data_IF_856230086106
#
_entry.id   IF_856230086106
#
_cell.length_a   1.000
_cell.length_b   1.000
_cell.length_c   1.000
_cell.angle_alpha   90.00
_cell.angle_beta   90.00
_cell.angle_gamma   90.00
#
_symmetry.space_group_name_H-M   'P 1'
#
loop_
_entity.id
_entity.type
_entity.pdbx_description
1 polymer ?
#
# COMPACT_ATOMS: atom_id res chain seq x y z
N UNK A 1 8.55 54.23 -5.35
CA UNK A 1 8.42 52.80 -4.23
C UNK A 1 9.34 53.20 -2.98
N UNK A 2 9.14 52.99 -1.96
CA UNK A 2 10.10 53.14 -0.31
C UNK A 2 10.97 51.78 -0.61
N UNK A 3 12.54 52.62 -0.03
CA UNK A 3 13.32 51.80 -0.02
C UNK A 3 12.70 50.79 0.98
N UNK A 4 12.15 50.46 1.97
CA UNK A 4 11.47 49.30 2.52
C UNK A 4 10.65 48.32 1.73
N UNK A 5 9.90 49.03 0.51
CA UNK A 5 8.93 48.45 -0.28
C UNK A 5 9.61 47.52 -0.98
N UNK A 6 10.57 48.31 -1.71
CA UNK A 6 11.72 47.27 -2.40
C UNK A 6 12.23 46.27 -1.77
N UNK A 7 12.69 45.94 -0.76
CA UNK A 7 13.22 45.54 0.08
C UNK A 7 12.14 44.18 0.82
N UNK A 8 11.21 44.48 1.06
CA UNK A 8 9.62 43.75 1.39
C UNK A 8 9.62 42.91 -0.16
N UNK A 9 9.60 43.32 -1.46
CA UNK A 9 9.33 42.74 -2.47
C UNK A 9 10.30 41.42 -2.77
N UNK A 10 11.22 41.94 -2.27
CA UNK A 10 12.65 41.60 -2.62
C UNK A 10 12.68 39.99 -2.09
N UNK A 11 12.75 40.35 -0.90
CA UNK A 11 12.55 38.77 0.61
C UNK A 11 11.15 38.00 -0.44
N UNK A 12 9.96 38.58 -0.12
CA UNK A 12 8.78 38.15 -0.63
C UNK A 12 9.37 36.86 -1.98
N UNK A 13 10.25 37.74 -3.39
CA UNK A 13 10.31 36.76 -4.47
C UNK A 13 11.27 35.51 -4.10
N UNK A 14 12.17 35.88 -2.99
CA UNK A 14 13.24 35.09 -2.98
C UNK A 14 12.42 33.76 -1.85
N UNK A 15 11.55 34.33 -1.01
CA UNK A 15 10.75 33.39 -0.46
C UNK A 15 9.99 32.55 -1.60
N UNK A 16 9.25 33.27 -2.32
CA UNK A 16 8.57 32.32 -3.45
C UNK A 16 9.85 31.38 -4.03
N UNK A 17 11.10 31.97 -4.59
CA UNK A 17 11.31 31.06 -5.22
C UNK A 17 12.14 29.74 -4.39
N UNK A 18 12.67 30.01 -3.47
CA UNK A 18 12.98 29.35 -2.21
C UNK A 18 11.30 28.09 -2.19
N UNK A 19 10.22 28.77 -1.78
CA UNK A 19 9.19 27.43 -2.14
C UNK A 19 8.81 26.84 -3.24
N UNK A 20 9.28 27.52 -4.09
CA UNK A 20 8.94 26.70 -5.46
C UNK A 20 10.53 25.86 -6.02
N UNK A 21 11.31 25.99 -5.57
CA UNK A 21 12.60 25.14 -5.20
C UNK A 21 12.43 24.24 -4.45
N UNK A 22 11.68 24.01 -3.00
CA UNK A 22 11.39 23.17 -2.02
C UNK A 22 10.41 22.20 -2.93
N UNK A 23 9.38 22.59 -3.63
CA UNK A 23 8.64 22.03 -4.24
C UNK A 23 8.60 21.51 -5.32
N UNK A 24 9.62 21.68 -6.43
CA UNK A 24 10.48 20.94 -7.07
C UNK A 24 11.04 19.87 -7.15
N UNK A 25 11.95 20.40 -5.87
CA UNK A 25 12.85 19.07 -5.46
C UNK A 25 12.54 17.67 -4.77
N UNK A 26 11.07 18.16 -4.18
CA UNK A 26 10.12 17.18 -3.32
C UNK A 26 9.35 16.77 -4.63
N UNK A 27 9.33 17.20 -5.83
CA UNK A 27 8.54 16.34 -6.99
C UNK A 27 9.09 15.78 -7.67
N UNK A 28 10.06 15.83 -7.52
CA UNK A 28 11.36 15.23 -8.53
C UNK A 28 12.03 14.03 -7.80
N UNK A 29 11.77 13.50 -6.49
CA UNK A 29 12.30 12.40 -5.68
C UNK A 29 12.36 11.21 -6.14
N UNK A 30 13.27 10.07 -5.90
CA UNK A 30 13.52 9.14 -6.41
C UNK A 30 14.07 9.26 -7.67
N UNK A 31 14.36 8.01 -7.80
CA UNK A 31 15.09 7.61 -9.67
C UNK A 31 14.34 6.31 -9.93
N UNK A 32 13.14 6.34 -10.87
CA UNK A 32 12.76 5.53 -11.39
C UNK A 32 13.70 4.24 -12.01
N UNK A 33 13.06 2.77 -11.53
CA UNK A 33 13.58 1.42 -12.15
C UNK A 33 13.11 1.53 -13.50
N UNK A 34 13.82 1.84 -14.78
CA UNK A 34 13.28 1.77 -16.51
C UNK A 34 13.51 0.66 -16.50
N UNK A 35 14.67 0.28 -16.35
CA UNK A 35 15.13 -1.37 -17.12
C UNK A 35 15.68 -2.47 -15.80
N UNK A 36 15.49 -3.43 -15.52
CA UNK A 36 16.27 -4.69 -15.12
C UNK A 36 17.12 -5.61 -16.33
N UNK A 37 18.58 -5.51 -16.23
CA UNK A 37 19.16 -5.71 -17.02
C UNK A 37 20.17 -7.07 -16.45
N UNK A 38 20.51 -7.99 -17.49
CA UNK A 38 21.65 -9.06 -17.02
C UNK A 38 22.33 -9.08 -18.55
N UNK A 39 23.50 -9.61 -17.78
CA UNK A 39 24.45 -9.67 -19.15
C UNK A 39 24.05 -11.13 -19.85
N UNK A 40 23.03 -11.63 -19.83
CA UNK A 40 22.80 -12.78 -20.65
C UNK A 40 21.46 -12.55 -21.62
N UNK A 41 21.44 -12.33 -22.66
CA UNK A 41 19.76 -12.83 -23.69
C UNK A 41 18.91 -13.07 -23.20
N UNK A 42 19.15 -14.24 -21.80
CA UNK A 42 17.52 -14.48 -21.39
C UNK A 42 16.81 -13.62 -20.12
N UNK A 43 17.41 -12.33 -20.30
CA UNK A 43 16.81 -11.86 -19.42
C UNK A 43 16.63 -11.51 -18.13
N UNK A 44 15.93 -10.84 -16.95
CA UNK A 44 15.51 -11.06 -15.44
C UNK A 44 15.62 -12.43 -15.04
N UNK A 45 16.05 -13.19 -14.05
CA UNK A 45 14.95 -13.97 -13.67
C UNK A 45 14.00 -14.48 -13.31
N UNK A 46 13.59 -15.53 -13.66
CA UNK A 46 11.81 -15.40 -13.84
C UNK A 46 11.22 -15.67 -12.05
N UNK A 47 10.39 -14.99 -11.93
CA UNK A 47 9.32 -15.85 -10.56
C UNK A 47 9.92 -16.98 -10.27
N UNK A 48 9.91 -18.16 -11.31
CA UNK A 48 9.65 -19.78 -10.59
C UNK A 48 11.41 -20.02 -10.59
N UNK A 49 12.40 -18.98 -10.70
CA UNK A 49 13.71 -18.94 -10.64
C UNK A 49 14.16 -18.29 -9.00
N UNK A 50 15.04 -19.34 -7.78
CA UNK A 50 15.65 -19.17 -6.88
C UNK A 50 16.32 -17.76 -6.68
N UNK A 51 17.19 -17.28 -8.32
CA UNK A 51 17.91 -16.30 -8.18
C UNK A 51 16.85 -14.91 -7.72
N UNK A 52 15.23 -15.23 -8.43
CA UNK A 52 14.66 -14.25 -8.18
C UNK A 52 14.09 -13.72 -7.01
N UNK A 53 13.88 -14.42 -6.05
CA UNK A 53 13.44 -14.35 -4.72
C UNK A 53 14.97 -14.00 -4.11
N UNK A 54 16.13 -14.40 -4.46
CA UNK A 54 17.38 -13.62 -3.56
C UNK A 54 17.55 -12.42 -4.03
N UNK A 55 17.30 -12.15 -5.37
CA UNK A 55 17.37 -10.58 -6.14
C UNK A 55 16.16 -9.62 -5.55
N UNK A 56 15.34 -10.51 -5.16
CA UNK A 56 14.09 -9.43 -4.35
C UNK A 56 14.63 -9.04 -2.84
N UNK A 57 14.72 -10.24 -2.44
CA UNK A 57 15.62 -9.86 -0.91
C UNK A 57 16.77 -8.95 -0.75
N UNK A 58 17.98 -9.05 -1.72
CA UNK A 58 18.70 -8.15 -2.04
C UNK A 58 19.09 -6.85 -2.35
N UNK A 59 17.94 -6.43 -3.19
CA UNK A 59 17.15 -5.40 -3.34
C UNK A 59 16.17 -4.24 -2.71
N UNK A 60 15.80 -5.49 -2.20
CA UNK A 60 14.38 -4.44 -1.49
C UNK A 60 14.44 -4.36 0.14
N UNK A 61 15.41 -5.05 0.53
CA UNK A 61 15.94 -5.56 2.02
C UNK A 61 15.00 -6.39 2.60
N UNK A 62 13.85 -6.89 2.10
CA UNK A 62 12.68 -7.89 2.94
C UNK A 62 13.18 -9.26 2.73
N UNK A 63 13.22 -9.72 3.67
CA UNK A 63 13.39 -11.66 3.46
C UNK A 63 12.45 -12.03 3.16
N UNK A 64 12.75 -13.41 2.90
CA UNK A 64 11.48 -14.36 2.65
C UNK A 64 10.89 -15.57 3.03
N UNK A 65 11.10 -15.79 4.17
CA UNK A 65 10.62 -16.54 5.32
C UNK A 65 10.22 -17.76 4.77
N UNK A 66 10.77 -18.88 4.96
CA UNK A 66 10.04 -20.18 4.70
C UNK A 66 9.18 -19.99 6.45
N UNK A 67 8.23 -21.05 6.24
CA UNK A 67 7.16 -21.53 7.28
C UNK A 67 6.41 -20.70 8.29
N UNK A 68 5.46 -19.29 7.13
CA UNK A 68 4.59 -19.31 7.72
C UNK A 68 3.43 -19.95 6.94
N UNK A 69 2.27 -19.40 7.84
CA UNK A 69 0.92 -19.58 7.34
C UNK A 69 -0.11 -18.33 6.61
N UNK A 70 -0.45 -18.32 5.40
CA UNK A 70 -1.17 -17.09 4.95
C UNK A 70 -2.29 -17.23 4.67
N UNK A 71 -3.56 -16.51 4.63
CA UNK A 71 -4.54 -16.41 4.80
C UNK A 71 -5.19 -15.44 3.66
N UNK A 72 -5.94 -15.11 3.13
CA UNK A 72 -6.59 -14.60 2.17
C UNK A 72 -8.00 -13.72 3.27
N UNK A 73 -8.09 -12.55 3.44
CA UNK A 73 -9.52 -12.04 4.18
C UNK A 73 -9.68 -10.73 3.05
N UNK A 74 -10.87 -11.49 2.43
CA UNK A 74 -11.59 -10.40 1.43
C UNK A 74 -12.52 -9.93 2.28
N UNK A 75 -12.50 -7.94 1.74
CA UNK A 75 -13.18 -7.45 2.11
C UNK A 75 -13.91 -7.33 3.92
N UNK A 76 -14.42 -6.48 4.07
CA UNK A 76 -15.02 -6.47 5.53
C UNK A 76 -15.96 -7.80 6.41
N UNK A 77 -15.94 -8.40 5.70
CA UNK A 77 -16.90 -10.02 5.99
C UNK A 77 -15.39 -10.92 6.34
N UNK A 78 -14.08 -10.91 5.15
CA UNK A 78 -13.21 -11.65 5.46
C UNK A 78 -12.37 -11.19 6.89
N UNK A 79 -12.07 -9.74 6.89
CA UNK A 79 -11.19 -9.39 7.71
C UNK A 79 -11.73 -9.11 9.29
N UNK A 80 -12.17 -8.58 9.01
CA UNK A 80 -13.24 -7.79 10.72
C UNK A 80 -13.61 -9.26 11.76
N UNK A 81 -14.37 -9.52 11.06
CA UNK A 81 -14.73 -11.02 12.27
C UNK A 81 -13.33 -11.68 13.05
N UNK A 82 -12.36 -12.15 12.04
CA UNK A 82 -10.95 -12.93 12.39
C UNK A 82 -10.45 -11.67 12.94
N UNK A 83 -10.07 -10.37 13.05
CA UNK A 83 -9.43 -9.32 13.56
C UNK A 83 -9.48 -9.40 15.01
N UNK A 84 -11.34 -8.99 14.91
CA UNK A 84 -12.01 -8.96 16.23
C UNK A 84 -11.76 -10.18 17.89
N UNK A 85 -11.71 -11.67 16.16
CA UNK A 85 -11.52 -12.48 17.63
C UNK A 85 -10.07 -12.68 18.14
N UNK A 86 -9.03 -12.50 17.10
CA UNK A 86 -7.51 -12.62 17.49
C UNK A 86 -7.46 -11.53 18.50
N UNK A 87 -7.47 -10.52 18.24
CA UNK A 87 -7.85 -9.16 19.25
C UNK A 87 -8.44 -9.47 20.09
N UNK A 88 -9.20 -10.16 20.96
CA UNK A 88 -9.82 -10.36 22.34
C UNK A 88 -9.23 -11.63 22.69
N UNK A 89 -8.12 -12.23 21.39
CA UNK A 89 -7.67 -13.47 22.08
C UNK A 89 -5.93 -12.90 22.73
N UNK A 90 -5.85 -12.07 22.67
CA UNK A 90 -4.35 -11.42 22.78
C UNK A 90 -3.97 -11.68 24.28
N UNK A 91 -2.73 -12.65 24.84
CA UNK A 91 -2.79 -12.25 26.05
C UNK A 91 -1.48 -11.32 26.78
N UNK A 92 -0.56 -10.36 26.14
CA UNK A 92 0.43 -9.76 26.33
C UNK A 92 0.64 -8.81 25.59
N UNK A 93 0.55 -8.99 23.98
CA UNK A 93 1.06 -7.14 23.03
C UNK A 93 -0.45 -7.10 22.06
N UNK A 94 -0.80 -5.69 22.01
CA UNK A 94 -1.33 -5.63 20.41
C UNK A 94 -0.59 -4.38 20.19
N UNK A 95 -0.92 -4.25 19.26
CA UNK A 95 0.10 -3.34 18.31
C UNK A 95 -1.02 -2.81 17.10
N UNK A 96 -1.30 -1.97 16.72
CA UNK A 96 -2.14 -1.10 15.72
C UNK A 96 -1.44 -0.02 14.92
N UNK A 97 -1.05 -0.03 13.84
CA UNK A 97 -0.76 0.78 12.88
C UNK A 97 -1.95 1.33 11.87
N UNK A 98 -2.56 2.42 12.01
CA UNK A 98 -3.44 2.70 11.15
C UNK A 98 -3.68 4.07 9.93
N UNK A 99 -3.67 4.37 8.79
CA UNK A 99 -3.22 5.16 7.47
C UNK A 99 -5.22 6.06 7.78
N UNK A 100 -6.02 5.34 8.03
CA UNK A 100 -7.30 6.01 7.39
C UNK A 100 -8.24 5.47 8.54
N UNK A 101 -9.10 6.36 9.01
CA UNK A 101 -9.48 6.36 10.40
C UNK A 101 -10.64 7.08 10.48
N UNK A 102 -11.77 7.02 10.50
CA UNK A 102 -12.83 7.55 10.56
C UNK A 102 -13.88 7.22 11.99
N UNK A 103 -14.71 8.01 12.30
CA UNK A 103 -15.58 7.48 13.54
C UNK A 103 -16.49 6.56 12.63
N UNK A 104 -17.20 5.71 13.61
CA UNK A 104 -18.14 4.75 13.60
C UNK A 104 -18.16 3.48 13.62
N UNK A 105 -18.91 2.30 13.42
CA UNK A 105 -18.97 0.93 14.29
C UNK A 105 -17.63 0.37 14.12
N UNK A 106 -16.74 0.75 12.99
CA UNK A 106 -15.62 -0.59 12.86
C UNK A 106 -14.54 0.31 14.03
N UNK A 107 -14.31 1.69 13.41
CA UNK A 107 -13.33 2.50 15.13
C UNK A 107 -14.21 2.03 16.15
N UNK A 108 -14.93 2.39 16.75
CA UNK A 108 -15.96 2.32 18.16
C UNK A 108 -15.61 0.68 18.59
N UNK A 109 -16.03 -0.34 17.58
CA UNK A 109 -15.43 -1.95 17.72
C UNK A 109 -13.57 -1.72 18.47
N UNK A 110 -13.21 -1.32 17.62
CA UNK A 110 -11.59 -1.48 17.69
C UNK A 110 -11.23 -0.94 18.98
N UNK A 111 -11.78 0.71 19.34
CA UNK A 111 -11.42 0.96 20.86
C UNK A 111 -11.99 0.15 21.51
N UNK A 112 -13.21 -0.19 21.67
CA UNK A 112 -14.08 -1.45 22.68
C UNK A 112 -13.03 -1.97 22.91
N UNK A 113 -12.94 -3.28 22.49
CA UNK A 113 -12.00 -4.29 22.41
C UNK A 113 -10.50 -4.00 22.73
N UNK A 114 -9.72 -2.84 22.23
CA UNK A 114 -8.43 -2.48 22.49
C UNK A 114 -8.32 -1.97 24.26
N UNK A 115 -9.69 -0.78 24.25
CA UNK A 115 -9.84 -0.85 26.14
C UNK A 115 -9.78 -2.02 26.99
N UNK A 116 -10.84 -3.00 26.18
CA UNK A 116 -10.66 -4.27 27.33
C UNK A 116 -9.38 -4.70 27.61
N UNK A 117 -8.83 -5.12 26.34
CA UNK A 117 -7.41 -5.86 26.64
C UNK A 117 -6.58 -5.11 27.39
N UNK A 118 -6.50 -3.76 27.11
CA UNK A 118 -5.47 -2.86 28.15
C UNK A 118 -6.19 -3.29 29.79
N UNK A 119 -7.53 -3.12 30.08
CA UNK A 119 -7.89 -3.58 31.30
C UNK A 119 -7.56 -4.58 31.78
N UNK A 120 -7.48 -5.58 31.02
CA UNK A 120 -6.77 -6.89 31.11
C UNK A 120 -5.37 -7.23 31.13
N UNK A 121 -4.46 -6.35 31.10
CA UNK A 121 -3.34 -5.81 31.50
C UNK A 121 -2.32 -6.22 30.07
N UNK A 122 -3.09 -6.60 28.74
CA UNK A 122 -2.40 -6.47 27.81
C UNK A 122 -1.86 -5.32 27.30
N UNK A 123 -0.32 -5.14 26.89
CA UNK A 123 0.18 -3.89 26.64
C UNK A 123 -0.48 -3.57 24.97
N UNK A 124 -1.03 -2.47 25.24
CA UNK A 124 -1.63 -2.21 23.89
C UNK A 124 -1.22 -0.82 23.26
N UNK A 125 -0.79 -0.82 21.98
CA UNK A 125 -0.02 0.42 21.44
C UNK A 125 -1.01 0.95 20.46
N UNK A 126 -1.61 1.78 20.23
CA UNK A 126 -2.42 2.18 19.10
C UNK A 126 -1.52 3.91 18.40
N UNK A 127 -0.99 3.24 17.16
CA UNK A 127 -0.37 4.45 16.04
C UNK A 127 -1.21 4.80 15.26
N UNK A 128 -1.53 5.90 14.73
CA UNK A 128 -2.55 6.76 13.90
C UNK A 128 -1.45 7.66 13.22
N UNK A 129 -1.60 8.05 11.99
CA UNK A 129 -1.46 8.77 11.02
C UNK A 129 -2.02 9.97 11.22
N UNK A 130 -1.26 11.33 11.68
CA UNK A 130 -1.62 12.76 12.03
C UNK A 130 -2.92 12.76 10.95
N UNK A 131 -2.83 12.65 9.45
CA UNK A 131 -3.74 13.10 8.18
C UNK A 131 -4.64 12.18 8.12
N UNK A 132 -4.43 11.15 7.86
CA UNK A 132 -5.51 9.89 7.82
C UNK A 132 -6.30 9.84 8.80
N UNK A 133 -6.34 10.14 10.02
CA UNK A 133 -7.15 10.14 11.28
C UNK A 133 -7.22 11.52 11.87
N UNK A 134 -7.34 12.53 11.20
CA UNK A 134 -7.74 13.87 11.83
C UNK A 134 -9.32 13.62 11.86
N UNK A 135 -10.18 12.97 11.60
CA UNK A 135 -11.91 13.04 12.01
C UNK A 135 -11.92 12.19 13.25
N UNK A 136 -10.83 11.43 13.65
CA UNK A 136 -11.57 10.88 15.10
C UNK A 136 -10.80 12.21 16.13
N UNK A 137 -12.18 12.03 16.89
CA UNK A 137 -12.43 12.91 17.91
C UNK A 137 -11.32 12.74 19.32
N UNK A 138 -11.03 14.40 19.72
CA UNK A 138 -9.86 14.08 20.59
C UNK A 138 -10.61 13.31 21.99
N UNK A 139 -11.82 13.04 22.65
CA UNK A 139 -12.73 12.25 23.20
C UNK A 139 -12.32 10.53 22.81
N UNK A 140 -12.25 10.39 21.72
CA UNK A 140 -12.02 9.38 21.05
C UNK A 140 -10.88 8.64 21.57
N UNK A 141 -9.89 9.30 21.49
CA UNK A 141 -8.40 9.02 21.62
C UNK A 141 -8.00 9.21 23.08
N UNK A 142 -8.57 10.11 24.10
CA UNK A 142 -8.34 10.30 25.29
C UNK A 142 -9.11 9.48 25.73
N UNK A 143 -10.38 9.06 25.71
CA UNK A 143 -10.58 7.31 26.27
C UNK A 143 -10.03 6.00 26.15
N UNK A 144 -9.52 5.97 24.86
CA UNK A 144 -8.48 4.96 24.82
C UNK A 144 -7.18 5.03 25.81
N UNK A 145 -6.48 6.58 26.06
CA UNK A 145 -5.92 6.21 26.73
C UNK A 145 -5.82 6.16 28.50
N UNK A 146 -7.07 6.32 28.96
CA UNK A 146 -8.27 6.49 30.34
C UNK A 146 -7.84 5.05 30.71
N UNK A 147 -7.98 4.19 29.49
CA UNK A 147 -8.40 3.00 29.70
C UNK A 147 -6.87 2.46 29.97
N UNK A 148 -5.80 2.65 29.35
CA UNK A 148 -4.77 2.21 29.31
C UNK A 148 -3.82 1.79 27.98
N UNK A 149 -4.65 2.59 27.23
CA UNK A 149 -4.09 2.28 25.42
C UNK A 149 -2.97 3.22 25.69
N UNK A 150 -2.04 2.75 24.72
CA UNK A 150 -0.66 3.85 24.87
C UNK A 150 -0.79 4.38 23.46
N UNK A 151 -1.27 6.08 23.01
CA UNK A 151 -1.52 6.12 21.69
C UNK A 151 -0.53 7.19 21.56
N UNK A 152 -0.34 7.02 20.10
CA UNK A 152 0.98 8.30 19.23
C UNK A 152 0.01 8.46 17.99
N UNK A 153 0.64 9.42 17.51
CA UNK A 153 0.22 10.11 16.28
C UNK A 153 1.49 10.01 15.57
N UNK A 154 1.77 9.81 14.22
CA UNK A 154 2.70 9.77 13.27
C UNK A 154 2.73 10.65 13.04
N UNK A 155 3.44 11.29 12.46
CA UNK A 155 3.84 12.56 11.77
C UNK A 155 2.76 13.68 11.77
N UNK A 156 2.48 14.16 13.16
CA UNK A 156 1.85 15.08 13.06
C UNK A 156 2.59 16.70 13.09
N UNK A 157 1.71 17.52 11.94
CA UNK A 157 2.75 18.64 11.34
C UNK A 157 3.29 20.12 12.53
N UNK A 158 4.51 20.05 12.64
CA UNK A 158 4.67 20.55 13.46
C UNK A 158 5.64 21.52 12.28
N UNK A 159 6.26 23.35 12.92
CA UNK A 159 6.74 23.90 11.99
C UNK A 159 8.58 23.48 11.59
N UNK A 160 8.98 22.62 12.39
CA UNK A 160 10.65 22.42 11.88
C UNK A 160 10.43 20.82 11.02
N UNK A 161 9.01 20.30 11.06
CA UNK A 161 8.86 19.12 10.24
C UNK A 161 7.89 19.18 8.69
N UNK A 162 8.06 20.45 8.12
CA UNK A 162 7.07 21.33 7.26
C UNK A 162 7.81 19.90 6.04
N UNK A 163 8.79 20.20 5.82
CA UNK A 163 9.16 19.37 5.02
C UNK A 163 8.76 18.19 4.57
N UNK A 164 8.47 17.28 5.93
CA UNK A 164 8.13 16.34 5.92
C UNK A 164 6.39 15.93 5.46
N UNK A 165 5.91 17.29 5.43
CA UNK A 165 4.48 17.37 5.06
C UNK A 165 3.91 16.55 3.68
N UNK A 166 4.75 16.04 3.22
CA UNK A 166 3.71 15.17 1.78
C UNK A 166 4.21 13.89 2.15
N UNK A 167 5.36 13.32 3.28
CA UNK A 167 5.55 12.12 3.18
C UNK A 167 4.24 11.22 4.57
N UNK A 168 3.93 10.38 3.71
CA UNK A 168 2.70 9.89 4.64
C UNK A 168 2.92 8.07 5.18
N UNK A 169 2.23 7.89 6.25
CA UNK A 169 2.01 6.61 6.65
C UNK A 169 1.00 5.38 6.16
N UNK A 170 1.11 5.39 4.68
CA UNK A 170 0.06 4.42 4.77
C UNK A 170 -0.04 2.87 4.74
N UNK A 171 1.03 2.62 5.85
CA UNK A 171 1.05 1.41 6.40
C UNK A 171 -0.28 0.91 7.00
N UNK A 172 -0.17 -0.53 7.11
CA UNK A 172 -1.62 -0.92 7.67
C UNK A 172 -0.93 -2.05 8.57
N UNK A 173 -0.59 -2.20 9.59
CA UNK A 173 -0.24 -2.72 10.76
C UNK A 173 -1.52 -3.26 11.84
N UNK A 174 -1.69 -4.79 12.11
CA UNK A 174 -2.03 -5.26 13.18
C UNK A 174 -1.17 -6.46 13.73
N UNK A 175 -0.70 -6.66 14.76
CA UNK A 175 0.42 -7.48 15.48
C UNK A 175 -0.60 -8.35 17.19
N UNK A 176 -0.25 -8.87 16.74
CA UNK A 176 -1.58 -9.55 18.27
C UNK A 176 -0.32 -10.96 18.57
N UNK A 177 0.26 -10.54 19.97
CA UNK A 177 1.19 -11.57 20.57
C UNK A 177 2.56 -11.49 19.88
N UNK A 178 2.69 -11.31 18.82
CA UNK A 178 4.18 -10.96 18.09
C UNK A 178 3.93 -12.50 17.02
N UNK A 179 2.52 -13.22 17.22
CA UNK A 179 2.32 -14.34 16.70
C UNK A 179 1.25 -14.36 15.25
N UNK A 180 0.49 -13.05 15.61
CA UNK A 180 -0.67 -13.30 14.40
C UNK A 180 -0.60 -11.35 13.98
N UNK A 181 -0.40 -11.67 12.40
CA UNK A 181 -0.04 -10.52 11.43
C UNK A 181 -1.56 -10.24 10.69
N UNK A 182 -1.44 -9.10 10.26
CA UNK A 182 -2.91 -8.50 9.77
C UNK A 182 -2.32 -7.24 8.59
N UNK A 183 -1.98 -7.41 7.11
CA UNK A 183 -1.81 -6.43 6.29
C UNK A 183 -2.93 -6.26 5.17
N UNK A 184 -2.37 -4.92 4.40
CA UNK A 184 -3.88 -4.85 3.36
C UNK A 184 -4.09 -3.79 3.55
N UNK A 185 -5.51 -3.00 2.77
CA UNK A 185 -5.56 -1.37 2.30
C UNK A 185 -6.27 -1.39 3.34
N UNK A 186 -7.19 -2.47 4.27
CA UNK A 186 -8.22 -1.90 5.07
C UNK A 186 -7.75 -1.04 6.66
N UNK A 187 -8.95 0.07 6.69
CA UNK A 187 -8.56 0.88 7.56
C UNK A 187 -9.76 1.19 8.80
N UNK A 188 -10.00 2.29 9.50
CA UNK A 188 -11.18 1.96 10.52
C UNK A 188 -12.19 3.05 9.55
N UNK A 189 -12.73 2.08 9.06
CA UNK A 189 -14.31 3.14 8.98
C UNK A 189 -15.02 2.30 7.88
N UNK A 190 -16.58 2.34 8.05
CA UNK A 190 -17.45 1.69 8.03
C UNK A 190 -17.73 1.39 6.49
N UNK A 191 -17.30 2.06 5.09
CA UNK A 191 -16.82 1.93 4.14
C UNK A 191 -16.17 0.46 3.76
N UNK A 192 -15.30 -0.38 4.58
CA UNK A 192 -14.60 -1.63 4.74
C UNK A 192 -16.00 -2.95 5.16
N UNK A 193 -16.77 -2.62 5.67
CA UNK A 193 -17.88 -4.03 5.64
C UNK A 193 -18.36 -3.77 4.89
N UNK A 194 -18.59 -5.18 4.91
CA UNK A 194 -19.41 -5.86 4.32
C UNK A 194 -18.51 -6.90 2.85
N UNK A 195 -19.08 -7.33 1.97
CA UNK A 195 -19.25 -8.35 0.96
C UNK A 195 -17.93 -7.48 -0.37
N UNK A 196 -17.90 -6.20 -0.04
CA UNK A 196 -17.13 -5.53 -1.01
C UNK A 196 -18.09 -5.12 -2.48
N UNK A 197 -19.42 -5.95 -2.92
CA UNK A 197 -20.32 -6.08 -4.04
C UNK A 197 -21.72 -4.64 -3.89
N UNK A 198 -21.44 -3.69 -3.00
CA UNK A 198 -22.36 -3.12 -3.25
C UNK A 198 -21.79 -1.55 -2.93
N UNK A 199 -22.99 -0.33 -2.91
CA UNK A 199 -21.94 0.68 -3.17
C UNK A 199 -21.55 1.42 -2.45
N UNK A 200 -21.83 1.43 -1.42
CA UNK A 200 -20.92 2.18 0.50
C UNK A 200 -20.65 1.09 0.93
N UNK A 201 -19.86 -0.12 0.45
CA UNK A 201 -18.98 -0.78 0.66
C UNK A 201 -17.76 -0.84 -0.30
N UNK A 202 -16.16 -1.02 0.16
CA UNK A 202 -15.20 -1.14 -0.51
C UNK A 202 -14.86 -2.45 -0.97
N UNK A 203 -14.69 -2.40 -2.38
CA UNK A 203 -13.45 -3.83 -2.25
C UNK A 203 -12.47 -3.88 -2.24
N UNK A 204 -12.04 -4.79 -1.49
CA UNK A 204 -10.73 -4.60 -0.63
C UNK A 204 -10.26 -6.25 -0.14
N UNK A 205 -8.81 -6.23 -0.26
CA UNK A 205 -7.84 -7.75 -0.36
C UNK A 205 -6.95 -7.29 1.01
N UNK A 206 -6.70 -7.91 1.72
CA UNK A 206 -5.75 -7.99 2.94
C UNK A 206 -5.35 -9.25 3.08
N UNK A 207 -5.00 -9.53 4.31
CA UNK A 207 -4.09 -11.26 4.85
C UNK A 207 -4.10 -10.89 6.06
N UNK A 208 -4.36 -11.99 6.57
CA UNK A 208 -3.60 -12.87 8.18
C UNK A 208 -3.17 -13.76 7.95
N UNK A 209 -1.47 -13.36 8.31
CA UNK A 209 -0.79 -14.95 8.51
C UNK A 209 -0.10 -14.82 9.95
N UNK A 210 0.31 -16.63 10.08
CA UNK A 210 1.36 -16.77 11.18
C UNK A 210 2.76 -16.90 10.75
N UNK A 211 3.83 -16.67 11.93
CA UNK A 211 5.34 -17.23 11.17
C UNK A 211 6.53 -16.21 11.09
N UNK A 212 7.33 -16.44 10.91
CA UNK A 212 8.35 -15.81 10.87
C UNK A 212 7.88 -14.22 9.95
N UNK A 213 7.32 -14.01 9.19
CA UNK A 213 6.94 -12.49 8.41
C UNK A 213 6.52 -12.20 9.52
N UNK A 214 5.53 -12.23 10.59
CA UNK A 214 4.80 -11.31 11.66
C UNK A 214 5.93 -10.48 12.67
N UNK A 215 7.63 -10.91 11.96
CA UNK A 215 8.54 -10.14 13.01
C UNK A 215 9.19 -9.33 12.17
N UNK A 216 8.79 -9.25 10.91
CA UNK A 216 9.02 -7.98 9.65
C UNK A 216 8.03 -7.10 10.14
N UNK A 217 6.89 -7.74 10.48
CA UNK A 217 5.22 -6.36 10.37
C UNK A 217 5.35 -6.09 11.68
N UNK A 218 5.34 -6.80 12.70
CA UNK A 218 6.17 -5.85 14.06
C UNK A 218 7.31 -4.83 14.12
N UNK A 219 8.17 -5.35 13.57
CA UNK A 219 9.77 -4.43 12.96
C UNK A 219 9.41 -3.08 12.31
N UNK A 220 8.45 -3.27 11.37
CA UNK A 220 7.81 -2.06 10.54
C UNK A 220 7.02 -0.87 11.93
N UNK A 221 6.18 -1.73 12.39
CA UNK A 221 5.39 -0.95 13.52
C UNK A 221 6.33 -0.10 14.82
N UNK A 222 7.32 -1.11 14.99
CA UNK A 222 8.26 -0.64 16.08
C UNK A 222 9.13 0.46 15.33
N UNK A 223 9.34 0.74 14.11
CA UNK A 223 10.13 1.54 13.30
C UNK A 223 9.49 2.94 13.31
N UNK A 224 7.84 3.01 13.18
CA UNK A 224 6.99 4.22 13.18
C UNK A 224 6.28 4.30 14.31
N UNK A 225 6.98 3.43 15.43
CA UNK A 225 6.64 3.95 16.94
C UNK A 225 7.57 4.37 17.56
N UNK A 226 9.28 4.15 17.04
CA UNK A 226 10.03 5.29 17.21
C UNK A 226 10.27 6.35 16.69
N UNK A 227 9.95 6.50 15.50
CA UNK A 227 9.47 8.03 15.10
C UNK A 227 8.58 8.78 15.84
N UNK A 228 7.77 7.84 16.07
CA UNK A 228 6.29 8.68 17.08
C UNK A 228 6.79 9.34 18.09
N UNK A 229 7.19 8.42 19.03
CA UNK A 229 7.48 8.87 20.56
C UNK A 229 9.48 8.59 21.30
N UNK A 230 10.03 8.08 19.80
CA UNK A 230 11.45 8.33 20.87
C UNK A 230 11.80 6.82 21.29
N UNK A 231 10.47 6.14 21.25
CA UNK A 231 10.68 4.60 21.63
C UNK A 231 11.11 3.59 20.65
N UNK A 232 12.48 2.64 20.73
CA UNK A 232 12.19 1.75 20.24
C UNK A 232 11.83 0.25 20.84
N UNK A 233 10.86 -0.34 20.39
CA UNK A 233 10.33 -1.48 20.68
C UNK A 233 11.15 -2.87 20.58
N UNK A 234 11.92 -3.17 21.67
CA UNK A 234 12.61 -4.73 21.64
C UNK A 234 12.37 -5.77 22.66
N UNK A 235 12.97 -6.96 22.79
CA UNK A 235 12.73 -7.77 23.68
C UNK A 235 11.74 -8.95 23.35
N UNK A 236 11.61 -9.64 24.17
CA UNK A 236 10.51 -10.63 24.07
C UNK A 236 9.36 -10.90 23.94
N UNK A 237 8.78 -9.13 24.68
CA UNK A 237 7.56 -9.15 24.72
C UNK A 237 6.55 -8.66 23.58
N UNK A 238 7.64 -8.44 22.61
CA UNK A 238 7.28 -7.89 21.14
C UNK A 238 7.93 -8.74 19.92
N UNK A 239 8.74 -9.44 19.99
CA UNK A 239 9.54 -10.33 19.40
C UNK A 239 9.68 -11.83 19.89
N UNK A 240 9.08 -12.67 20.71
CA UNK A 240 9.13 -13.87 20.85
C UNK A 240 9.75 -14.33 20.23
N UNK A 241 10.14 -15.73 20.78
CA UNK A 241 11.06 -16.68 20.02
C UNK A 241 10.25 -17.58 19.38
N UNK A 242 9.44 -17.73 19.93
CA UNK A 242 7.53 -18.42 18.95
C UNK A 242 7.26 -17.64 18.07
N UNK A 243 7.43 -16.91 18.03
CA UNK A 243 7.39 -15.59 16.48
C UNK A 243 8.21 -16.22 15.57
N UNK A 244 9.17 -16.54 15.77
CA UNK A 244 10.34 -17.22 14.36
C UNK A 244 10.18 -18.95 14.15
N UNK A 245 9.23 -19.19 14.69
CA UNK A 245 9.10 -20.78 14.76
C UNK A 245 8.24 -20.83 13.22
N UNK A 246 7.92 -22.08 12.53
CA UNK A 246 7.81 -22.69 11.30
C UNK A 246 6.10 -23.13 11.73
N UNK A 247 5.25 -22.29 11.03
CA UNK A 247 3.77 -23.01 11.50
C UNK A 247 3.06 -22.61 10.55
N UNK A 248 3.74 -23.07 9.33
CA UNK A 248 2.84 -23.52 7.94
C UNK A 248 4.26 -23.49 6.70
N UNK A 249 3.43 -23.83 5.48
CA UNK A 249 4.42 -24.17 4.52
C UNK A 249 5.08 -22.53 3.66
N UNK A 250 4.51 -21.90 3.70
CA UNK A 250 3.96 -20.90 2.32
C UNK A 250 5.87 -20.39 3.38
N UNK A 251 5.95 -19.80 1.80
CA UNK A 251 7.31 -18.47 2.08
C UNK A 251 6.04 -17.15 2.31
N UNK A 252 6.96 -16.72 2.81
CA UNK A 252 6.02 -14.92 3.05
C UNK A 252 7.22 -14.04 3.45
N UNK A 253 7.60 -12.52 3.03
CA UNK A 253 8.02 -11.64 3.99
C UNK A 253 7.45 -10.26 3.54
N UNK A 254 7.63 -9.59 5.02
CA UNK A 254 7.09 -8.33 4.78
C UNK A 254 8.11 -6.92 4.16
N UNK A 255 7.41 -6.49 2.91
CA UNK A 255 8.00 -5.38 2.00
C UNK A 255 7.83 -4.26 2.81
N UNK A 256 8.44 -3.84 3.86
CA UNK A 256 8.36 -2.26 4.34
C UNK A 256 8.71 -1.31 3.47
N UNK A 257 8.18 0.03 3.18
CA UNK A 257 8.77 0.71 2.35
C UNK A 257 9.10 2.30 3.20
N UNK A 258 9.55 2.87 2.95
CA UNK A 258 9.94 4.49 3.32
C UNK A 258 10.54 5.49 2.51
N UNK A 259 10.29 6.45 2.10
CA UNK A 259 10.82 7.81 1.20
C UNK A 259 12.19 7.53 1.42
N UNK A 260 12.98 7.61 0.35
CA UNK A 260 14.53 8.13 0.35
C UNK A 260 14.88 8.51 -0.90
N UNK A 261 16.43 8.48 -0.54
CA UNK A 261 17.24 9.24 -2.01
C UNK A 261 17.31 8.03 -3.12
N UNK A 262 16.93 8.26 -4.42
CA UNK A 262 17.06 7.24 -5.09
C UNK A 262 15.99 6.21 -5.48
N UNK A 263 16.19 4.97 -5.90
CA UNK A 263 14.95 4.26 -6.34
C UNK A 263 14.72 3.57 -4.48
N UNK A 264 13.36 3.38 -4.38
CA UNK A 264 12.59 2.78 -3.38
C UNK A 264 12.83 1.67 -3.55
N UNK A 265 12.81 0.89 -2.30
CA UNK A 265 12.58 -0.73 -2.03
C UNK A 265 11.11 -0.87 -3.38
N UNK A 266 10.05 0.06 -3.07
CA UNK A 266 8.84 -0.60 -3.77
C UNK A 266 9.05 -0.09 -5.03
N UNK A 267 10.35 1.01 -5.63
CA UNK A 267 10.12 0.67 -7.11
C UNK A 267 10.80 -0.14 -7.96
N UNK A 268 11.99 -0.84 -6.81
CA UNK A 268 12.71 -2.29 -7.41
C UNK A 268 11.99 -3.45 -7.36
N UNK A 269 10.90 -3.39 -6.05
CA UNK A 269 10.05 -4.67 -6.06
C UNK A 269 8.86 -5.11 -7.40
N UNK A 270 8.62 -3.43 -7.67
CA UNK A 270 7.64 -3.56 -8.79
C UNK A 270 8.23 -3.95 -10.28
N UNK A 271 9.44 -3.32 -10.32
CA UNK A 271 10.38 -3.30 -11.55
C UNK A 271 10.92 -4.56 -11.45
N UNK A 272 11.28 -5.63 -10.61
CA UNK A 272 11.24 -6.98 -10.66
C UNK A 272 10.32 -7.67 -10.59
N UNK A 273 9.23 -7.48 -10.22
CA UNK A 273 8.06 -8.45 -10.19
C UNK A 273 7.77 -8.47 -11.63
N UNK A 274 7.05 -7.24 -12.30
CA UNK A 274 6.91 -6.82 -14.09
C UNK A 274 7.94 -7.34 -14.70
N UNK A 275 8.99 -7.73 -14.50
CA UNK A 275 10.45 -8.41 -15.68
C UNK A 275 10.18 -9.69 -14.85
N UNK A 276 10.26 -10.23 -14.24
CA UNK A 276 9.76 -11.75 -13.42
C UNK A 276 9.25 -12.60 -13.97
N UNK A 277 7.47 -11.79 -14.43
CA UNK A 277 6.82 -12.57 -14.85
C UNK A 277 6.80 -13.06 -16.44
N UNK A 278 6.32 -14.36 -16.87
CA UNK A 278 6.97 -15.33 -18.19
C UNK A 278 4.97 -15.36 -18.49
N UNK A 279 4.50 -16.17 -17.52
CA UNK A 279 2.97 -16.70 -18.19
C UNK A 279 1.80 -15.33 -17.88
N UNK A 280 1.35 -14.75 -16.92
CA UNK A 280 0.64 -14.28 -16.24
C UNK A 280 1.01 -13.00 -15.35
N UNK A 281 0.04 -11.74 -15.44
CA UNK A 281 1.05 -10.63 -14.95
C UNK A 281 -0.55 -10.31 -14.28
N UNK A 282 -1.06 -10.43 -13.28
CA UNK A 282 -2.48 -9.98 -12.81
C UNK A 282 -2.27 -8.28 -11.42
N UNK A 283 -2.47 -7.60 -12.05
CA UNK A 283 -2.61 -6.11 -11.00
C UNK A 283 -3.72 -5.92 -10.91
N UNK A 284 -4.62 -5.89 -9.52
CA UNK A 284 -5.45 -5.17 -8.91
C UNK A 284 -4.33 -3.57 -8.26
N UNK A 285 -5.23 -2.37 -8.39
CA UNK A 285 -4.67 -1.41 -8.13
C UNK A 285 -5.82 -0.48 -8.40
N UNK A 286 -6.23 -0.06 -6.95
CA UNK A 286 -7.14 1.10 -7.19
C UNK A 286 -6.75 2.73 -7.53
N UNK A 287 -5.18 2.95 -7.25
CA UNK A 287 -4.83 4.29 -7.95
C UNK A 287 -3.87 4.01 -8.64
N UNK A 288 -4.19 3.21 -10.29
CA UNK A 288 -3.46 2.97 -11.50
C UNK A 288 -2.83 4.27 -12.22
N UNK A 289 -1.98 4.55 -11.57
CA UNK A 289 -1.36 6.11 -11.98
C UNK A 289 0.20 5.70 -12.74
N UNK A 290 0.72 4.86 -13.41
CA UNK A 290 1.70 4.07 -13.54
C UNK A 290 2.80 5.20 -14.26
N UNK A 291 4.07 5.74 -13.79
CA UNK A 291 4.99 6.19 -14.85
C UNK A 291 5.48 5.64 -15.98
N UNK A 292 6.23 6.73 -16.00
CA UNK A 292 6.68 5.98 -17.87
C UNK A 292 7.69 4.93 -18.00
N UNK A 293 8.25 4.48 -16.52
CA UNK A 293 9.60 3.43 -16.56
C UNK A 293 8.18 2.26 -16.27
N UNK A 294 7.17 2.46 -15.19
CA UNK A 294 6.60 0.90 -15.48
C UNK A 294 5.84 0.81 -16.41
N UNK A 295 5.43 1.65 -17.03
CA UNK A 295 4.47 1.53 -18.05
C UNK A 295 5.50 0.98 -19.01
N UNK A 296 6.53 1.52 -19.61
CA UNK A 296 7.76 0.76 -20.45
C UNK A 296 7.80 -1.00 -20.25
N UNK A 297 8.03 -1.04 -18.65
CA UNK A 297 8.18 -2.65 -18.14
C UNK A 297 6.90 -3.15 -18.37
N UNK A 298 5.67 -3.06 -18.63
CA UNK A 298 4.67 -3.65 -18.95
C UNK A 298 4.66 -3.95 -20.60
N UNK A 299 4.53 -2.99 -20.85
CA UNK A 299 4.73 -3.02 -22.44
C UNK A 299 5.76 -4.55 -22.72
N UNK A 300 7.35 -4.28 -22.03
CA UNK A 300 8.15 -5.13 -22.16
C UNK A 300 7.88 -6.51 -22.01
N UNK A 301 7.14 -6.63 -20.83
CA UNK A 301 6.39 -8.00 -20.59
C UNK A 301 5.11 -8.81 -21.49
N UNK A 302 4.20 -7.73 -21.51
CA UNK A 302 3.60 -8.07 -23.22
C UNK A 302 4.53 -8.74 -24.23
N UNK A 303 5.63 -7.82 -24.41
CA UNK A 303 6.30 -7.97 -25.92
C UNK A 303 7.03 -9.54 -25.70
N UNK A 304 7.15 -9.36 -24.17
CA UNK A 304 7.30 -11.37 -23.77
C UNK A 304 6.49 -12.43 -23.89
N UNK A 305 5.18 -12.22 -23.97
CA UNK A 305 4.55 -13.02 -24.73
C UNK A 305 2.99 -13.10 -22.90
N UNK A 306 4.00 -12.60 -22.17
CA UNK A 306 3.02 -12.35 -20.58
C UNK A 306 1.31 -12.05 -21.10
N UNK A 307 0.62 -12.32 -20.38
CA UNK A 307 -1.05 -12.16 -20.39
C UNK A 307 -0.95 -11.03 -19.16
N UNK A 308 -1.15 -9.48 -19.47
CA UNK A 308 -0.96 -9.07 -18.51
C UNK A 308 -2.17 -8.26 -18.34
N UNK A 309 -2.54 -7.93 -17.02
CA UNK A 309 -4.44 -7.59 -16.40
C UNK A 309 -4.38 -6.80 -15.80
N UNK A 310 -5.01 -5.75 -15.74
CA UNK A 310 -5.20 -4.73 -14.82
C UNK A 310 -6.22 -4.62 -14.68
N UNK A 311 -6.29 -4.42 -13.60
CA UNK A 311 -8.55 -4.41 -12.69
C UNK A 311 -8.10 -3.35 -11.98
N UNK A 312 -8.72 -2.28 -11.97
CA UNK A 312 -8.63 -0.64 -11.28
C UNK A 312 -9.90 -0.08 -11.27
N UNK A 313 -9.97 0.64 -10.25
CA UNK A 313 -11.66 1.33 -10.05
C UNK A 313 -12.01 2.39 -11.39
N UNK A 314 -13.14 1.89 -11.07
CA UNK A 314 -14.24 2.98 -11.89
C UNK A 314 -14.50 4.47 -11.63
N UNK A 315 -15.35 5.15 -12.44
CA UNK A 315 -15.78 6.18 -11.86
C UNK A 315 -16.41 6.22 -10.73
N UNK A 316 -16.70 5.02 -9.70
CA UNK A 316 -16.94 5.00 -8.31
C UNK A 316 -15.83 5.31 -7.34
N UNK A 317 -14.22 5.35 -7.82
CA UNK A 317 -13.29 6.18 -7.14
C UNK A 317 -13.83 7.58 -5.78
N UNK A 318 -12.99 7.41 -5.03
CA UNK A 318 -13.03 8.47 -4.04
C UNK A 318 -12.12 9.63 -4.31
N UNK A 319 -11.08 9.50 -5.31
CA UNK A 319 -10.27 10.35 -5.71
C UNK A 319 -10.52 10.38 -7.18
N UNK A 320 -11.15 11.32 -7.78
CA UNK A 320 -11.52 11.41 -9.04
C UNK A 320 -10.17 11.62 -10.08
N UNK A 321 -9.30 12.56 -9.25
CA UNK A 321 -8.34 13.30 -9.80
C UNK A 321 -7.14 11.85 -10.54
N UNK A 322 -7.26 11.01 -9.35
CA UNK A 322 -5.95 9.56 -9.60
C UNK A 322 -6.73 8.87 -10.96
N UNK A 323 -8.28 8.60 -11.03
CA UNK A 323 -9.01 7.59 -12.18
C UNK A 323 -8.43 9.00 -13.37
N UNK A 324 -8.66 10.01 -13.44
CA UNK A 324 -8.61 10.84 -14.77
C UNK A 324 -7.42 10.60 -14.97
N UNK A 325 -6.50 10.77 -14.22
CA UNK A 325 -4.38 10.78 -14.47
C UNK A 325 -4.21 9.65 -15.07
N UNK A 326 -5.21 8.18 -14.48
CA UNK A 326 -4.73 6.88 -15.04
C UNK A 326 -5.17 6.82 -16.16
N UNK A 327 -6.37 7.19 -16.83
CA UNK A 327 -7.20 7.10 -17.50
C UNK A 327 -6.51 7.62 -18.72
N UNK A 328 -5.49 8.77 -19.02
CA UNK A 328 -4.66 9.14 -19.44
C UNK A 328 -3.83 8.32 -20.26
N UNK A 329 -3.52 7.15 -20.01
CA UNK A 329 -2.24 6.33 -19.89
C UNK A 329 -2.72 5.09 -20.53
N UNK A 330 -4.13 4.90 -20.85
CA UNK A 330 -4.89 3.67 -20.91
C UNK A 330 -4.96 3.46 -22.49
N UNK A 331 -4.43 4.52 -23.46
CA UNK A 331 -4.26 4.66 -24.70
C UNK A 331 -3.15 3.51 -25.53
N UNK A 332 -2.45 4.13 -24.46
CA UNK A 332 -0.67 3.40 -24.66
C UNK A 332 -0.62 2.23 -23.71
N UNK A 333 -1.07 1.84 -23.12
CA UNK A 333 -1.26 0.36 -22.22
C UNK A 333 -1.99 -0.29 -23.10
N UNK A 334 -3.04 0.20 -23.52
CA UNK A 334 -4.04 -0.96 -24.86
C UNK A 334 -2.88 -0.86 -25.91
N UNK A 335 -2.79 -0.06 -26.27
CA UNK A 335 -2.10 -0.55 -27.68
C UNK A 335 -0.81 -1.13 -27.68
N UNK A 336 -0.13 -0.93 -26.51
CA UNK A 336 1.05 -2.04 -26.44
C UNK A 336 0.40 -3.51 -26.10
N UNK A 337 -0.90 -3.59 -25.90
CA UNK A 337 -1.90 -4.86 -25.74
C UNK A 337 -1.50 -5.13 -23.88
N UNK A 338 -1.43 -4.16 -23.10
CA UNK A 338 -2.39 -4.61 -21.53
C UNK A 338 -3.70 -4.42 -21.85
N UNK A 339 -4.27 -5.29 -20.99
CA UNK A 339 -5.72 -5.51 -20.83
C UNK A 339 -5.86 -4.65 -19.88
N UNK A 340 -7.28 -3.72 -19.78
CA UNK A 340 -7.57 -2.83 -18.49
C UNK A 340 -9.06 -3.12 -18.16
N UNK A 341 -9.17 -3.01 -16.79
CA UNK A 341 -10.43 -3.75 -16.70
C UNK A 341 -11.00 -2.37 -15.89
N UNK A 342 -12.16 -1.89 -15.14
CA UNK A 342 -12.91 -1.19 -14.04
C UNK A 342 -13.94 -1.86 -13.54
N UNK A 343 -14.05 -1.72 -12.12
CA UNK A 343 -14.49 -2.84 -11.59
C UNK A 343 -15.65 -1.77 -10.98
N UNK A 344 -17.70 -2.47 -11.63
CA UNK A 344 -17.95 -1.69 -11.90
C UNK A 344 -19.00 -1.21 -10.41
N UNK A 345 -19.39 -2.39 -9.41
CA UNK A 345 -20.04 -2.56 -8.19
C UNK A 345 -20.11 -1.21 -7.12
N UNK A 346 -18.51 -0.91 -6.76
CA UNK A 346 -17.72 -0.02 -5.37
C UNK A 346 -17.08 0.49 -6.37
N UNK A 347 -16.37 1.33 -5.04
CA UNK A 347 -14.65 1.43 -4.84
C UNK A 347 -14.26 -0.04 -4.87
N UNK A 348 -13.45 -0.15 -5.56
CA UNK A 348 -12.31 -0.97 -5.80
C UNK A 348 -10.96 -0.27 -5.21
N UNK A 349 -10.42 -0.93 -4.04
CA UNK A 349 -9.66 -0.27 -3.11
C UNK A 349 -8.08 -1.33 -2.46
N UNK A 350 -8.54 -2.29 -3.25
CA UNK A 350 -7.48 -3.67 -3.65
C UNK A 350 -6.30 -3.31 -4.03
N UNK A 351 -5.62 -3.42 -3.15
CA UNK A 351 -3.75 -3.49 -3.77
C UNK A 351 -2.77 -4.85 -4.11
N UNK A 352 -2.95 -5.53 -4.96
CA UNK A 352 -2.38 -6.65 -5.07
C UNK A 352 -1.43 -6.94 -6.23
N UNK A 353 -0.90 -7.88 -6.81
CA UNK A 353 0.31 -8.17 -7.72
C UNK A 353 0.04 -9.41 -7.58
N UNK A 354 -0.42 -10.72 -9.29
CA UNK A 354 -0.21 -11.72 -9.48
C UNK A 354 0.71 -12.03 -10.32
N UNK A 355 2.22 -12.81 -9.98
CA UNK A 355 3.23 -12.94 -11.16
C UNK A 355 2.76 -14.92 -11.56
N UNK A 356 2.53 -14.81 -12.55
CA UNK A 356 2.91 -16.79 -12.80
C UNK A 356 2.02 -17.38 -11.41
N UNK A 357 1.08 -17.03 -10.82
CA UNK A 357 0.50 -17.53 -10.14
C UNK A 357 1.19 -18.24 -9.20
N UNK A 358 2.35 -17.66 -8.79
CA UNK A 358 3.21 -18.30 -8.04
C UNK A 358 3.98 -16.99 -6.99
N UNK A 359 4.15 -15.80 -7.55
CA UNK A 359 4.42 -14.97 -6.80
C UNK A 359 3.63 -13.72 -6.58
N UNK A 360 2.75 -13.32 -5.08
CA UNK A 360 2.23 -12.47 -4.99
C UNK A 360 2.39 -11.85 -4.05
N UNK A 361 1.54 -10.30 -4.01
CA UNK A 361 1.55 -9.52 -3.22
C UNK A 361 0.56 -8.83 -2.72
N UNK A 362 0.00 -8.42 -1.53
CA UNK A 362 -1.55 -7.96 -0.72
C UNK A 362 -0.88 -7.45 0.12
N UNK A 363 -1.23 -5.63 -0.04
CA UNK A 363 -0.93 -4.47 0.73
C UNK A 363 -1.47 -3.14 0.49
N UNK A 364 -0.79 -2.40 1.17
CA UNK A 364 -1.33 -1.10 1.45
C UNK A 364 -0.98 -0.05 -0.30
N UNK A 365 0.16 -0.49 -1.14
CA UNK A 365 0.90 -0.09 -2.11
C UNK A 365 0.31 0.87 -3.23
N UNK A 366 -0.20 1.73 -3.57
CA UNK A 366 -0.39 1.76 -5.10
C UNK A 366 0.14 2.15 -5.97
N UNK A 367 -0.11 1.64 -7.34
CA UNK A 367 0.70 2.11 -8.54
C UNK A 367 0.72 3.84 -9.21
N UNK A 368 1.45 4.07 -7.92
CA UNK A 368 1.38 5.81 -7.89
C UNK A 368 2.22 6.40 -7.59
N UNK A 369 3.43 7.87 -7.83
CA UNK A 369 4.16 8.28 -7.44
C UNK A 369 4.05 8.31 -6.00
N UNK A 370 3.00 8.53 -5.14
CA UNK A 370 3.05 9.04 -4.29
C UNK A 370 3.25 7.59 -2.83
N UNK A 371 2.86 6.58 -3.26
CA UNK A 371 3.10 5.01 -3.00
C UNK A 371 4.69 4.98 -3.14
N UNK A 372 5.18 5.28 -4.17
CA UNK A 372 6.52 5.34 -4.28
C UNK A 372 7.51 5.65 -4.27
N UNK A 373 7.60 6.76 -3.93
CA UNK A 373 8.46 7.95 -3.33
C UNK A 373 7.98 8.78 -2.23
N UNK A 374 7.36 8.78 -1.82
CA UNK A 374 6.66 9.78 -0.58
C UNK A 374 6.26 9.49 0.89
N UNK A 375 5.16 7.51 0.59
CA UNK A 375 4.75 7.23 1.22
C UNK A 375 5.35 6.14 2.25
N UNK A 376 5.47 6.01 3.53
CA UNK A 376 5.60 4.51 4.08
C UNK A 376 4.56 3.26 3.48
N UNK A 377 4.85 2.11 2.93
CA UNK A 377 3.82 1.27 2.43
C UNK A 377 4.14 -0.22 3.12
N UNK A 378 3.26 -0.84 3.19
CA UNK A 378 3.41 -2.28 3.66
C UNK A 378 2.53 -3.28 2.67
N UNK A 379 3.65 -4.25 2.26
CA UNK A 379 3.21 -5.24 1.30
C UNK A 379 3.74 -7.06 2.11
N UNK A 380 2.75 -7.72 2.39
CA UNK A 380 3.07 -9.42 2.60
C UNK A 380 3.41 -9.84 0.86
N UNK A 381 4.52 -10.01 1.04
CA UNK A 381 5.17 -10.97 -0.65
C UNK A 381 4.85 -12.19 -0.33
N UNK A 382 4.18 -13.06 -0.93
CA UNK A 382 3.88 -14.51 -0.63
C UNK A 382 4.53 -14.94 -1.66
N UNK A 383 5.76 -15.87 -1.66
CA UNK A 383 6.01 -17.42 -2.60
C UNK A 383 5.62 -18.38 -2.89
N UNK A 384 4.53 -18.91 -3.05
CA UNK A 384 3.87 -20.11 -2.76
C UNK A 384 2.21 -20.32 -4.03
N UNK A 385 2.53 -21.23 -4.52
CA UNK A 385 1.90 -21.85 -5.99
C UNK A 385 0.24 -21.78 -5.25
N UNK A 386 -0.02 -22.50 -3.96
CA UNK A 386 -1.34 -22.70 -3.71
C UNK A 386 -2.40 -21.00 -3.20
N UNK A 387 -1.02 -20.37 -2.96
CA UNK A 387 -1.92 -18.83 -2.35
C UNK A 387 -1.59 -18.08 -3.91
N UNK A 388 -0.84 -18.33 -5.04
CA UNK A 388 -0.80 -17.39 -6.17
C UNK A 388 -2.14 -17.70 -6.73
N UNK A 389 -2.52 -19.28 -6.54
CA UNK A 389 -3.47 -19.91 -7.76
C UNK A 389 -4.92 -19.34 -6.71
N UNK A 390 -5.21 -19.28 -6.16
CA UNK A 390 -6.23 -18.49 -5.30
C UNK A 390 -6.49 -16.72 -5.34
N UNK A 391 -4.94 -16.18 -5.27
CA UNK A 391 -5.51 -14.61 -5.67
C UNK A 391 -5.92 -14.63 -6.86
N UNK A 392 -4.84 -15.39 -7.79
CA UNK A 392 -5.87 -15.72 -9.71
C UNK A 392 -6.98 -15.84 -9.75
N UNK A 393 -7.92 -16.91 -8.39
CA UNK A 393 -9.31 -17.19 -8.84
C UNK A 393 -10.05 -15.82 -8.53
N UNK A 394 -9.86 -15.01 -7.52
CA UNK A 394 -9.97 -13.56 -7.34
C UNK A 394 -9.87 -12.95 -7.99
N UNK A 395 -8.86 -12.47 -8.55
CA UNK A 395 -8.51 -11.53 -9.58
C UNK A 395 -9.91 -12.23 -10.91
N UNK A 396 -9.83 -13.01 -11.08
CA UNK A 396 -10.49 -13.87 -12.38
C UNK A 396 -12.30 -13.56 -11.71
N UNK A 397 -12.52 -13.86 -10.61
CA UNK A 397 -13.74 -13.31 -10.07
C UNK A 397 -14.41 -11.99 -9.97
N UNK A 398 -13.25 -11.49 -9.45
CA UNK A 398 -13.62 -9.44 -9.89
C UNK A 398 -13.73 -8.84 -11.30
N UNK A 399 -13.06 -9.88 -12.58
CA UNK A 399 -13.34 -9.41 -13.75
C UNK A 399 -14.64 -9.66 -14.63
N UNK A 400 -15.51 -10.54 -13.37
CA UNK A 400 -16.81 -10.26 -13.88
C UNK A 400 -17.97 -9.56 -13.75
N UNK A 401 -17.68 -8.72 -12.91
CA UNK A 401 -18.05 -7.71 -11.98
C UNK A 401 -17.16 -6.40 -13.03
N UNK A 402 -16.84 -6.47 -13.86
CA UNK A 402 -16.06 -5.47 -14.38
C UNK A 402 -16.01 -5.34 -15.84
N UNK A 403 -15.88 -3.64 -16.24
CA UNK A 403 -15.66 -3.55 -17.85
C UNK A 403 -14.53 -3.40 -18.18
N UNK A 404 -14.06 -4.47 -19.54
CA UNK A 404 -12.97 -3.81 -20.14
C UNK A 404 -12.83 -3.08 -20.86
N UNK A 405 -11.97 -2.55 -21.44
CA UNK A 405 -11.79 -1.21 -21.61
C UNK A 405 -11.25 -1.57 -23.17
N UNK A 406 -11.94 -1.35 -24.19
CA UNK A 406 -11.50 -1.60 -25.24
C UNK A 406 -10.61 -0.58 -26.48
N UNK A 407 -9.98 -0.66 -26.79
CA UNK A 407 -8.97 0.19 -27.44
C UNK A 407 -9.31 1.33 -28.50
N UNK A 408 -10.47 0.51 -29.19
CA UNK A 408 -11.40 1.00 -30.61
C UNK A 408 -12.28 2.15 -29.63
N UNK A 409 -12.93 1.87 -28.71
CA UNK A 409 -14.29 2.67 -28.23
C UNK A 409 -13.18 3.74 -27.18
N UNK A 410 -12.57 3.45 -26.09
CA UNK A 410 -11.64 4.40 -25.63
C UNK A 410 -10.95 5.62 -26.56
N UNK A 411 -10.25 5.28 -27.87
CA UNK A 411 -10.15 6.08 -28.90
C UNK A 411 -11.31 6.94 -29.27
N UNK A 412 -12.50 6.97 -28.76
CA UNK A 412 -13.80 7.77 -29.57
C UNK A 412 -14.38 8.67 -28.25
N UNK A 413 -13.73 8.43 -27.40
CA UNK A 413 -13.90 9.15 -25.99
C UNK A 413 -14.34 11.03 -26.40
N UNK A 414 -14.85 11.52 -25.90
CA UNK A 414 -14.82 13.20 -26.24
C UNK A 414 -13.29 13.88 -26.06
N UNK A 415 -13.51 15.30 -26.89
CA UNK A 415 -12.41 15.49 -26.99
C UNK A 415 -12.29 16.38 -25.01
N UNK A 416 -13.43 16.61 -24.42
CA UNK A 416 -13.31 17.12 -22.97
C UNK A 416 -13.32 16.37 -22.35
N UNK A 417 -13.16 14.68 -22.36
CA UNK A 417 -13.06 13.55 -21.21
C UNK A 417 -11.22 13.69 -21.35
N UNK A 418 -10.55 14.04 -22.81
CA UNK A 418 -9.13 14.00 -23.02
C UNK A 418 -8.56 14.82 -22.63
N UNK A 419 -9.10 16.29 -22.68
CA UNK A 419 -8.70 17.57 -21.94
C UNK A 419 -8.54 16.68 -20.19
N UNK A 420 -9.30 16.66 -19.93
CA UNK A 420 -9.87 16.69 -18.12
C UNK A 420 -8.47 15.43 -17.52
N UNK A 421 -8.36 14.13 -18.55
CA UNK A 421 -7.68 13.40 -18.58
C UNK A 421 -5.91 13.82 -18.48
N UNK A 422 -5.44 14.79 -19.66
CA UNK A 422 -4.13 15.05 -19.49
C UNK A 422 -3.82 16.06 -18.35
N UNK A 423 -5.40 17.34 -18.06
CA UNK A 423 -4.83 18.12 -17.11
C UNK A 423 -4.48 17.47 -15.63
N UNK A 424 -5.28 16.47 -15.54
CA UNK A 424 -5.46 15.17 -13.98
C UNK A 424 -3.61 14.46 -14.65
N UNK A 425 -3.25 14.28 -15.06
CA UNK A 425 -1.92 13.32 -15.77
C UNK A 425 -1.25 14.64 -15.35
N UNK A 426 -0.90 15.68 -15.22
CA UNK A 426 -0.30 16.59 -15.34
C UNK A 426 0.37 16.76 -13.54
N UNK A 427 -0.81 16.56 -12.55
CA UNK A 427 -0.78 16.28 -11.26
C UNK A 427 0.23 14.48 -10.55
N UNK A 428 0.17 13.91 -11.61
CA UNK A 428 0.66 12.84 -11.59
C UNK A 428 1.60 12.16 -10.31
N UNK A 429 2.54 13.21 -10.80
CA UNK A 429 3.74 13.35 -9.83
C UNK A 429 3.36 13.39 -8.44
N UNK A 430 2.25 14.11 -7.86
CA UNK A 430 1.70 14.30 -6.29
C UNK A 430 1.32 13.39 -6.27
N UNK A 431 0.69 12.64 -6.98
CA UNK A 431 -0.52 11.80 -6.49
C UNK A 431 -0.02 10.85 -6.47
#
# INVERSE_FOLDING_TARGET
MSRLKRIGLVVLVVLVLALALIGLLTVTRGTPVGAVVTLADSGPPPVTDSLFERTFELFTGTHVFAGNNVQQALNGDGVYPRLWTDLRAAQHTITVQMYYSLPGKVADTMATILKERARAKVRVLFLVDAFGSQHLSKDYLDGLRSAGVEVAKLRALRWYTIHNAADRSHVRVVVVDGHVGYTGGFGLADYWLGDGHHEEQWRESNVRFEGPAVMELQAAFSAAWAESTGELLTGHLFFPNSGFQSVGPTHAGVLYTSPTTGSTPAERFIALTLSGARKTLYITNSYFVPDDDFRRLLERAVKRGVDVRVLTVSNKTDVKTTWYAGRHHYEELLSAGVRVYEYQPTMLHSKTIVADGLWSSVGSMNFDNRSMAFNNESCLVVLDSAFGASMDSVFLDDLRYSKEIKLAEFKQRSIWAKMIESLSAMTSRLL
#
